data_IF_204215803463
#
_entry.id   IF_204215803463
#
_cell.length_a   1.000
_cell.length_b   1.000
_cell.length_c   1.000
_cell.angle_alpha   90.00
_cell.angle_beta   90.00
_cell.angle_gamma   90.00
#
_symmetry.space_group_name_H-M   'P 1'
#
loop_
_entity.id
_entity.type
_entity.pdbx_description
1 polymer ?
#
# COMPACT_ATOMS: atom_id res chain seq x y z
N UNK A 1 -0.42 9.73 -3.60
CA UNK A 1 -1.01 8.45 -3.15
C UNK A 1 -0.37 8.13 -2.01
N UNK A 2 -1.28 6.96 -0.88
CA UNK A 2 -0.66 6.65 0.38
C UNK A 2 -0.37 5.51 0.46
N UNK A 3 0.25 4.85 1.36
CA UNK A 3 0.18 3.23 1.89
C UNK A 3 -0.02 3.57 3.59
N UNK A 4 -0.85 3.17 3.96
CA UNK A 4 -0.80 3.07 5.89
C UNK A 4 -0.49 1.71 6.04
N UNK A 5 1.47 2.33 6.26
CA UNK A 5 2.10 1.15 6.72
C UNK A 5 1.98 1.38 8.59
N UNK A 6 1.02 0.86 8.72
CA UNK A 6 0.58 1.29 10.39
C UNK A 6 1.21 0.33 11.34
N UNK A 7 1.80 -0.92 10.87
CA UNK A 7 2.94 -2.06 11.75
C UNK A 7 3.52 -2.20 10.49
N UNK A 8 4.97 -2.85 11.24
CA UNK A 8 5.92 -3.92 10.50
C UNK A 8 5.28 -5.18 9.73
N UNK A 9 4.55 -5.53 10.18
CA UNK A 9 3.19 -6.57 9.95
C UNK A 9 2.62 -6.16 8.37
N UNK A 10 2.85 -6.33 7.28
CA UNK A 10 2.05 -5.90 6.29
C UNK A 10 0.59 -6.27 6.30
N UNK A 11 0.26 -7.81 6.82
CA UNK A 11 -1.14 -8.79 6.72
C UNK A 11 -1.66 -7.65 8.32
N UNK A 12 -1.35 -7.07 9.33
CA UNK A 12 -1.74 -6.64 10.47
C UNK A 12 -1.91 -5.11 9.96
N UNK A 13 -1.32 -4.30 9.25
CA UNK A 13 -1.30 -3.16 8.55
C UNK A 13 -2.46 -3.29 7.76
N UNK A 14 -2.87 -4.44 7.04
CA UNK A 14 -4.01 -4.13 6.14
C UNK A 14 -5.59 -4.46 6.87
N UNK A 15 -5.46 -5.27 8.02
CA UNK A 15 -6.68 -5.40 8.35
C UNK A 15 -7.22 -4.59 9.40
N UNK A 16 -6.11 -3.20 9.76
CA UNK A 16 -6.21 -2.19 10.55
C UNK A 16 -7.34 -1.35 10.05
N UNK A 17 -6.94 -1.27 8.55
CA UNK A 17 -7.95 -0.18 8.04
C UNK A 17 -9.72 -0.44 7.80
N UNK A 18 -10.02 0.61 7.97
CA UNK A 18 -11.46 0.87 7.86
C UNK A 18 -11.89 0.33 6.34
N UNK A 19 -13.06 -0.10 5.74
CA UNK A 19 -13.71 -0.22 4.55
C UNK A 19 -13.07 1.07 3.34
N UNK A 20 -13.55 1.99 3.60
CA UNK A 20 -13.19 3.76 2.95
C UNK A 20 -11.50 2.92 2.37
N UNK A 21 -10.87 2.71 3.32
CA UNK A 21 -9.46 3.04 3.21
C UNK A 21 -8.80 1.41 2.38
N UNK A 22 -9.41 0.30 2.67
CA UNK A 22 -8.95 -0.88 2.18
C UNK A 22 -9.35 -0.89 0.95
N UNK A 23 -10.23 -0.25 0.26
CA UNK A 23 -10.73 -0.05 -0.71
C UNK A 23 -9.86 0.65 -2.05
N UNK A 24 -9.52 1.75 -1.10
CA UNK A 24 -8.75 2.75 -1.82
C UNK A 24 -7.21 2.45 -1.94
N UNK A 25 -6.80 1.59 -1.15
CA UNK A 25 -5.34 1.13 -0.87
C UNK A 25 -4.80 -0.19 -1.88
N UNK A 26 -6.01 -0.30 -2.24
CA UNK A 26 -5.87 -1.89 -3.18
C UNK A 26 -5.24 -1.24 -4.60
N UNK A 27 -5.82 -0.08 -4.91
CA UNK A 27 -5.57 0.35 -5.81
C UNK A 27 -4.05 1.18 -6.41
N UNK A 28 -3.95 1.69 -4.84
CA UNK A 28 -2.71 2.78 -4.78
C UNK A 28 -1.77 1.84 -4.28
N UNK A 29 -1.64 0.80 -3.74
CA UNK A 29 -0.38 -0.23 -4.11
C UNK A 29 -0.30 -0.75 -5.00
N UNK A 30 -1.41 -1.42 -6.10
CA UNK A 30 -1.19 -2.09 -7.70
C UNK A 30 0.00 -0.97 -8.08
N UNK A 31 -0.63 0.76 -8.19
CA UNK A 31 -0.20 1.58 -8.83
C UNK A 31 1.30 1.57 -8.31
N UNK A 32 1.67 1.47 -7.08
CA UNK A 32 3.17 2.09 -6.96
C UNK A 32 4.13 1.16 -7.09
N UNK A 33 3.70 -0.70 -7.36
CA UNK A 33 4.03 -1.92 -7.96
C UNK A 33 4.07 -1.74 -9.49
N UNK A 34 3.24 -1.67 -10.12
CA UNK A 34 3.29 -0.74 -11.56
C UNK A 34 4.41 0.17 -11.32
N UNK A 35 4.90 1.16 -11.25
CA UNK A 35 5.27 2.40 -10.56
C UNK A 35 7.31 2.06 -10.41
N UNK A 36 6.91 0.93 -9.97
CA UNK A 36 8.37 0.32 -9.39
C UNK A 36 8.61 -0.50 -10.32
N UNK A 37 7.94 -1.09 -11.51
CA UNK A 37 8.48 -2.00 -12.57
C UNK A 37 8.85 -1.06 -13.59
N UNK A 38 8.14 -0.18 -13.88
CA UNK A 38 8.82 1.19 -15.14
C UNK A 38 9.77 1.36 -15.08
N UNK A 39 10.00 1.89 -13.48
CA UNK A 39 11.35 2.88 -13.07
C UNK A 39 12.46 1.40 -12.90
N UNK A 40 12.09 0.19 -13.45
CA UNK A 40 13.58 -0.33 -13.42
C UNK A 40 13.13 -1.36 -14.82
N UNK A 41 12.82 -1.02 -15.67
CA UNK A 41 12.93 -1.18 -17.20
C UNK A 41 12.13 -2.57 -17.51
N UNK A 42 11.45 -2.49 -16.67
CA UNK A 42 9.90 -3.27 -16.94
C UNK A 42 8.83 -2.64 -17.46
N UNK A 43 7.46 -3.41 -18.03
CA UNK A 43 6.50 -2.93 -18.62
C UNK A 43 5.19 -2.74 -17.44
N UNK A 44 4.98 -2.33 -16.40
CA UNK A 44 4.14 -1.93 -15.52
C UNK A 44 2.78 -1.99 -16.22
N UNK A 45 1.95 -2.73 -15.68
CA UNK A 45 -0.01 -2.65 -16.02
C UNK A 45 -0.33 -1.55 -16.34
N UNK A 46 -0.29 -0.33 -15.03
CA UNK A 46 -0.59 0.79 -15.24
C UNK A 46 0.00 2.05 -15.63
N UNK A 47 -0.25 3.06 -16.14
CA UNK A 47 0.84 4.07 -16.62
C UNK A 47 1.38 4.99 -15.60
N UNK A 48 2.78 5.02 -15.80
CA UNK A 48 3.41 5.45 -14.93
C UNK A 48 2.90 7.01 -14.41
N UNK A 49 2.87 7.00 -12.77
CA UNK A 49 2.43 8.11 -12.37
C UNK A 49 3.30 8.70 -11.12
N UNK A 50 3.42 10.29 -10.63
CA UNK A 50 4.22 10.00 -9.47
C UNK A 50 4.67 9.63 -9.12
N UNK A 51 6.28 9.71 -10.19
CA UNK A 51 7.61 9.22 -10.26
C UNK A 51 8.65 9.61 -9.18
N UNK A 52 8.60 10.77 -8.95
CA UNK A 52 9.36 11.54 -7.74
C UNK A 52 8.52 11.23 -6.16
N UNK A 53 7.81 10.55 -5.74
CA UNK A 53 6.73 10.88 -4.85
C UNK A 53 7.65 9.99 -3.67
N UNK A 54 7.94 10.26 -2.45
CA UNK A 54 8.89 9.10 -1.67
C UNK A 54 8.11 7.76 -1.26
N UNK A 55 7.22 7.24 -1.43
CA UNK A 55 7.07 6.02 -1.70
C UNK A 55 7.14 5.63 -2.75
N UNK A 56 6.50 6.24 -4.44
CA UNK A 56 7.62 5.38 -5.45
C UNK A 56 9.11 5.37 -5.61
N UNK A 57 9.86 6.39 -4.53
CA UNK A 57 11.04 6.17 -4.47
C UNK A 57 11.58 4.94 -3.62
N UNK A 58 10.52 5.00 -2.41
CA UNK A 58 11.40 4.13 -1.64
C UNK A 58 10.79 2.09 -2.50
N UNK A 59 9.80 1.81 -2.87
CA UNK A 59 9.20 1.31 -3.84
C UNK A 59 10.26 0.52 -4.71
N UNK A 60 10.18 1.66 -5.46
CA UNK A 60 11.15 1.45 -6.59
C UNK A 60 12.93 0.60 -6.36
N UNK A 61 13.83 2.02 -5.04
CA UNK A 61 15.21 1.58 -4.75
C UNK A 61 14.78 0.23 -3.81
N UNK A 62 14.18 -0.32 -3.22
CA UNK A 62 14.35 -1.66 -2.56
C UNK A 62 13.25 -2.97 -2.89
N UNK A 63 13.88 -3.96 -3.15
CA UNK A 63 13.30 -5.23 -2.99
C UNK A 63 12.65 -5.32 -1.87
N UNK A 64 13.05 -5.39 -1.07
CA UNK A 64 12.27 -5.71 0.41
C UNK A 64 11.37 -4.74 0.83
N UNK A 65 11.24 -3.11 0.44
CA UNK A 65 10.01 -2.60 0.27
C UNK A 65 8.85 -2.92 -0.64
N UNK A 66 9.29 -3.61 -1.91
CA UNK A 66 8.81 -4.17 -2.94
C UNK A 66 7.63 -5.17 -2.60
N UNK A 67 8.07 -6.15 -1.86
CA UNK A 67 7.99 -7.32 -1.33
C UNK A 67 6.65 -7.33 0.20
N UNK A 68 6.99 -6.11 0.71
CA UNK A 68 6.75 -5.37 1.88
C UNK A 68 5.12 -5.17 1.29
N UNK A 69 5.40 -4.33 0.11
CA UNK A 69 4.03 -3.45 -0.23
C UNK A 69 2.91 -4.31 -1.09
N UNK A 70 3.53 -5.87 -2.05
CA UNK A 70 2.76 -7.14 -2.07
C UNK A 70 2.39 -7.81 -1.51
N UNK A 71 2.98 -8.28 -0.26
CA UNK A 71 2.36 -8.93 0.60
C UNK A 71 1.23 -7.62 1.39
N UNK A 72 1.74 -6.71 1.66
CA UNK A 72 -0.12 -5.82 2.20
C UNK A 72 -0.76 -5.49 1.01
N UNK A 73 -0.67 -5.38 -0.18
CA UNK A 73 -1.40 -5.59 -1.37
C UNK A 73 -2.19 -7.09 -1.58
N UNK A 74 -1.89 -7.92 -1.03
CA UNK A 74 -2.63 -9.26 -1.14
C UNK A 74 -3.54 -9.80 0.09
N UNK A 75 -3.03 -8.87 1.24
CA UNK A 75 -3.43 -8.85 2.68
C UNK A 75 -4.50 -7.99 2.58
N UNK A 76 -5.01 -6.58 2.02
CA UNK A 76 -5.90 -5.63 0.98
C UNK A 76 -6.91 -6.35 -0.03
N UNK A 77 -6.41 -7.13 -0.51
CA UNK A 77 -7.32 -8.08 -1.29
C UNK A 77 -7.84 -9.02 -0.68
N UNK A 78 -7.29 -9.64 -0.01
CA UNK A 78 -8.08 -10.28 1.01
C UNK A 78 -9.33 -10.27 1.91
N UNK A 79 -8.59 -8.27 2.49
CA UNK A 79 -9.44 -7.80 3.66
C UNK A 79 -10.63 -7.24 2.75
N UNK A 80 -10.52 -6.89 1.39
CA UNK A 80 -11.86 -6.44 0.40
C UNK A 80 -12.49 -7.57 0.04
N UNK A 81 -12.36 -8.84 -0.32
CA UNK A 81 -13.38 -10.37 -0.51
C UNK A 81 -14.06 -10.70 0.82
N UNK A 82 -13.22 -10.24 2.08
CA UNK A 82 -14.28 -10.88 3.29
C UNK A 82 -15.10 -9.63 3.87
N UNK A 83 -15.03 -8.37 3.42
CA UNK A 83 -16.17 -7.41 3.94
C UNK A 83 -17.31 -7.54 2.80
N UNK A 84 -16.81 -7.20 1.51
CA UNK A 84 -17.45 -7.35 0.83
C UNK A 84 -18.14 -8.10 -0.20
N UNK A 85 -17.73 -9.47 -0.13
CA UNK A 85 -18.15 -10.58 -0.93
C UNK A 85 -17.72 -10.85 -2.27
N UNK A 86 -16.95 -9.75 -2.82
CA UNK A 86 -16.46 -9.11 -4.06
C UNK A 86 -14.90 -9.68 -4.23
N UNK A 87 -14.67 -9.93 -5.55
CA UNK A 87 -12.63 -9.70 -5.74
C UNK A 87 -12.91 -8.54 -6.80
N UNK A 88 -11.23 -7.52 -5.70
CA UNK A 88 -10.92 -6.34 -6.69
C UNK A 88 -10.19 -6.91 -7.72
N UNK A 89 -10.87 -6.34 -8.93
CA UNK A 89 -9.97 -6.10 -10.23
C UNK A 89 -8.39 -6.53 -10.11
N UNK A 90 -8.07 -5.91 -9.05
CA UNK A 90 -6.39 -5.51 -9.50
C UNK A 90 -5.88 -6.94 -8.87
N UNK A 91 -6.54 -7.90 -7.95
CA UNK A 91 -6.06 -9.04 -7.57
C UNK A 91 -5.20 -9.88 -8.58
N UNK A 92 -5.84 -9.66 -9.96
CA UNK A 92 -5.42 -10.58 -10.80
C UNK A 92 -3.89 -10.03 -11.53
N UNK A 93 -3.58 -8.54 -11.18
CA UNK A 93 -2.43 -8.78 -11.59
C UNK A 93 -1.10 -8.86 -10.55
N UNK A 94 -1.68 -9.87 -9.46
CA UNK A 94 -0.68 -10.45 -8.38
C UNK A 94 0.34 -11.27 -8.58
N UNK A 95 0.29 -12.25 -9.85
CA UNK A 95 1.09 -12.98 -10.15
C UNK A 95 2.24 -12.25 -11.11
N UNK A 96 1.80 -11.03 -11.79
CA UNK A 96 2.18 -10.12 -12.68
C UNK A 96 3.43 -9.16 -11.57
N UNK A 97 3.22 -8.54 -10.42
CA UNK A 97 3.67 -8.36 -9.37
C UNK A 97 4.60 -9.31 -8.90
N UNK A 98 5.03 -10.51 -8.84
CA UNK A 98 5.47 -11.58 -8.19
C UNK A 98 6.62 -11.84 -9.48
N UNK A 99 6.27 -11.89 -10.72
CA UNK A 99 7.14 -12.19 -11.35
C UNK A 99 8.45 -11.14 -11.69
N UNK A 100 7.86 -9.85 -11.92
CA UNK A 100 8.65 -8.95 -11.75
C UNK A 100 9.72 -8.61 -10.80
N UNK A 101 9.49 -8.95 -9.68
CA UNK A 101 10.24 -8.99 -8.25
C UNK A 101 12.06 -8.91 -8.06
N UNK A 102 12.32 -9.23 -9.58
CA UNK A 102 14.17 -9.39 -9.46
C UNK A 102 14.26 -8.35 -10.51
N UNK A 103 13.21 -7.45 -10.95
CA UNK A 103 14.00 -6.23 -11.96
C UNK A 103 14.19 -5.14 -10.19
N UNK A 104 13.64 -5.35 -9.08
CA UNK A 104 13.77 -4.34 -8.38
C UNK A 104 14.84 -4.30 -7.65
N UNK A 105 16.25 -3.45 -7.20
CA UNK A 105 17.10 -3.90 -6.72
C UNK A 105 16.65 -4.46 -5.47
N UNK A 106 17.63 -4.87 -5.01
CA UNK A 106 18.45 -5.70 -3.64
C UNK A 106 18.67 -4.94 -2.37
N UNK A 107 17.76 -4.01 -1.98
CA UNK A 107 18.30 -2.88 -0.58
C UNK A 107 17.21 -3.28 0.39
N UNK A 108 17.86 -2.82 1.93
CA UNK A 108 17.44 -2.87 2.54
C UNK A 108 15.93 -2.54 2.88
N UNK A 109 14.70 -3.01 3.66
CA UNK A 109 13.44 -2.71 4.03
C UNK A 109 13.63 -1.14 5.02
N UNK A 110 13.00 0.02 4.81
CA UNK A 110 12.65 0.72 5.55
C UNK A 110 11.53 1.61 5.25
N UNK A 111 10.78 2.27 5.78
CA UNK A 111 9.30 2.79 6.07
C UNK A 111 9.83 4.54 5.96
N UNK A 112 8.94 5.34 4.92
CA UNK A 112 9.08 6.42 4.55
C UNK A 112 7.68 6.90 5.43
N UNK A 113 7.58 8.29 5.97
CA UNK A 113 6.56 8.91 6.51
C UNK A 113 6.17 9.75 5.53
N UNK A 114 4.84 9.28 4.59
CA UNK A 114 4.75 10.39 3.92
C UNK A 114 2.71 10.46 4.54
N UNK A 115 2.65 10.88 6.25
CA UNK A 115 1.81 12.10 6.35
C UNK A 115 2.22 13.54 6.87
N UNK A 116 1.42 14.14 7.45
CA UNK A 116 1.67 15.46 8.02
C UNK A 116 2.27 15.45 8.83
N UNK A 117 2.45 14.42 9.71
CA UNK A 117 2.83 14.46 10.86
C UNK A 117 4.22 14.34 11.20
N UNK A 118 4.98 15.06 10.34
CA UNK A 118 7.12 14.81 10.33
C UNK A 118 7.07 14.83 11.14
N UNK A 119 7.36 14.91 12.81
CA UNK A 119 7.72 15.47 13.78
C UNK A 119 7.62 13.91 14.82
N UNK A 120 6.73 13.05 13.85
CA UNK A 120 6.92 11.82 14.86
C UNK A 120 7.99 10.49 13.82
N UNK A 121 9.03 10.86 14.61
CA UNK A 121 10.17 9.78 14.50
C UNK A 121 9.25 8.01 13.67
N UNK A 122 8.80 7.69 14.72
CA UNK A 122 7.74 6.33 14.54
C UNK A 122 7.17 6.33 13.24
N UNK A 123 7.46 5.82 12.12
CA UNK A 123 6.40 5.85 11.20
C UNK A 123 5.12 5.41 11.56
N UNK A 124 4.96 4.27 11.61
CA UNK A 124 4.21 3.27 12.17
C UNK A 124 2.95 4.22 13.23
N UNK A 125 3.66 4.80 13.91
CA UNK A 125 2.78 5.65 15.04
C UNK A 125 2.13 6.96 13.99
N UNK A 126 2.52 7.65 13.03
CA UNK A 126 2.11 8.82 12.40
C UNK A 126 1.24 7.63 11.38
N UNK A 127 1.25 6.80 10.74
CA UNK A 127 0.25 6.66 10.04
C UNK A 127 -0.97 5.75 11.26
N UNK A 128 -0.94 5.65 12.19
CA UNK A 128 -1.84 5.29 12.70
C UNK A 128 -2.66 6.40 13.42
N UNK A 129 -1.74 7.62 14.01
CA UNK A 129 -2.49 9.43 14.23
C UNK A 129 -2.94 9.40 12.66
N UNK A 130 -2.84 9.37 11.68
CA UNK A 130 -3.34 9.63 10.56
C UNK A 130 -4.24 9.27 10.46
N UNK A 131 -4.44 8.06 9.99
CA UNK A 131 -5.84 7.06 9.78
C UNK A 131 -6.80 7.99 11.26
N UNK A 132 -6.77 8.16 12.69
CA UNK A 132 -7.27 8.28 13.64
C UNK A 132 -7.79 9.61 13.11
N UNK A 133 -6.72 10.43 12.93
CA UNK A 133 -7.35 12.04 12.03
C UNK A 133 -8.72 12.05 11.38
N UNK A 134 -8.23 10.86 10.13
CA UNK A 134 -9.11 10.98 9.04
C UNK A 134 -10.42 10.13 9.25
N UNK A 135 -10.84 9.51 10.06
CA UNK A 135 -11.97 8.88 10.87
C UNK A 135 -12.58 10.27 12.07
N UNK A 136 -11.77 10.95 12.37
CA UNK A 136 -12.65 11.98 13.55
C UNK A 136 -12.93 12.63 12.15
N UNK A 137 -12.84 13.33 10.84
CA UNK A 137 -13.18 14.01 10.11
C UNK A 137 -14.12 13.33 9.01
N UNK A 138 -14.13 11.81 9.13
CA UNK A 138 -15.19 11.55 7.97
C UNK A 138 -16.43 12.06 7.87
N UNK A 139 -17.29 12.29 6.72
CA UNK A 139 -18.67 12.47 6.83
C UNK A 139 -19.33 11.10 6.82
N UNK A 140 -19.12 10.15 7.09
CA UNK A 140 -19.78 8.72 6.98
C UNK A 140 -18.55 7.90 7.69
N UNK A 141 -19.17 7.32 8.89
CA UNK A 141 -18.44 6.93 10.13
C UNK A 141 -17.55 5.93 9.15
N UNK A 142 -16.26 5.54 9.78
CA UNK A 142 -15.68 4.19 9.31
C UNK A 142 -16.46 3.13 10.06
N UNK A 143 -16.23 1.99 9.18
CA UNK A 143 -16.39 0.19 9.82
C UNK A 143 -15.77 -0.70 9.29
N UNK A 144 -15.47 -1.71 10.02
CA UNK A 144 -14.11 -2.43 9.56
C UNK A 144 -14.80 -4.23 9.88
N UNK A 145 -16.05 -4.18 9.91
CA UNK A 145 -17.48 -5.50 9.84
C UNK A 145 -17.72 -5.40 8.75
N UNK A 146 -18.58 -6.32 8.25
CA UNK A 146 -19.62 -6.21 7.22
C UNK A 146 -21.03 -5.45 7.55
N UNK A 147 -21.82 -4.60 6.83
CA UNK A 147 -23.10 -4.63 6.95
C UNK A 147 -24.02 -6.15 7.17
#
# INVERSE_FOLDING_TARGET
>A
MQIFATYNCPIKSAKYLDNKRVIKQVLESAQLLSNAIHLNNGVGPYKLTHRHHPLTISVKSSRSNYKWLLEHFYALCKEYTRRFNKVHKCRYLSTYFETNVNLIPDNELYFVNCTDFKDIQDVHLAYRICLRKKWKNDIIKPRWRKK
#
